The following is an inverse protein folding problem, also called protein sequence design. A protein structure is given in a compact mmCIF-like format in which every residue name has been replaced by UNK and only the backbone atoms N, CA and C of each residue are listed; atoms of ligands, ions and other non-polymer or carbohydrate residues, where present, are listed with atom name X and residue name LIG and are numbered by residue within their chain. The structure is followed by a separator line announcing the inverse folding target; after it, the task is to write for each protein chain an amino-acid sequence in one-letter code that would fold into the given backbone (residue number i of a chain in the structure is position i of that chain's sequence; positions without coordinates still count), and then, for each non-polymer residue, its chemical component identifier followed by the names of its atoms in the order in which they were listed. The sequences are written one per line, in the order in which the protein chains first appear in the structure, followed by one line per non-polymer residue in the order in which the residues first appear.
data_IF_379057526498
#
_entry.id   IF_379057526498
#
_cell.length_a   1.000
_cell.length_b   1.000
_cell.length_c   1.000
_cell.angle_alpha   90.00
_cell.angle_beta   90.00
_cell.angle_gamma   90.00
#
_symmetry.space_group_name_H-M   'P 1'
#
loop_
_entity.id
_entity.type
_entity.pdbx_description
1 polymer ?
#
# COMPACT_ATOMS: atom_id res chain seq x y z
N UNK A 1 11.43 14.79 25.94
CA UNK A 1 10.07 13.83 25.53
C UNK A 1 9.18 14.60 24.55
N UNK A 2 8.72 16.00 25.08
CA UNK A 2 7.69 17.12 23.86
C UNK A 2 8.84 17.23 22.56
N UNK A 3 9.90 17.45 22.52
CA UNK A 3 11.09 17.73 21.36
C UNK A 3 11.21 16.89 20.42
N UNK A 4 11.14 15.23 21.10
CA UNK A 4 11.38 13.92 20.29
C UNK A 4 10.01 13.87 19.55
N UNK A 5 8.79 14.29 19.64
CA UNK A 5 7.53 14.23 19.32
C UNK A 5 7.28 15.19 18.31
N UNK A 6 7.50 16.25 18.67
CA UNK A 6 7.56 17.14 17.45
C UNK A 6 8.13 16.82 16.80
N UNK A 7 9.72 16.71 16.86
CA UNK A 7 10.92 16.28 15.75
C UNK A 7 9.90 14.90 15.20
N UNK A 8 8.97 13.98 15.38
CA UNK A 8 8.75 12.64 14.61
C UNK A 8 7.43 13.61 13.46
N UNK A 9 6.72 13.92 14.24
CA UNK A 9 5.70 14.94 13.48
C UNK A 9 5.85 15.60 12.48
N UNK A 10 6.96 16.48 12.76
CA UNK A 10 7.82 17.20 11.35
C UNK A 10 8.61 16.75 10.46
N UNK A 11 8.88 15.22 11.04
CA UNK A 11 9.42 14.62 9.69
C UNK A 11 7.88 13.76 9.02
N UNK A 12 7.42 13.51 9.50
CA UNK A 12 5.39 12.64 9.27
C UNK A 12 5.69 13.86 8.21
N UNK A 13 5.26 14.90 8.85
CA UNK A 13 4.17 16.21 8.09
C UNK A 13 4.77 16.42 6.57
N UNK A 14 6.66 16.15 7.04
CA UNK A 14 7.38 16.60 5.65
C UNK A 14 7.41 15.42 4.72
N UNK A 15 7.52 13.95 4.95
CA UNK A 15 7.00 12.92 4.20
C UNK A 15 5.54 12.39 3.46
N UNK A 16 4.74 12.89 4.34
CA UNK A 16 3.00 12.99 3.53
C UNK A 16 3.34 14.70 2.57
N UNK A 17 4.00 15.32 2.37
CA UNK A 17 3.93 16.75 1.66
C UNK A 17 4.93 16.37 0.41
N UNK A 18 5.79 15.19 0.55
CA UNK A 18 7.25 14.80 -0.37
C UNK A 18 6.05 14.64 -1.54
N UNK A 19 6.27 14.83 -2.92
CA UNK A 19 5.60 14.87 -3.62
C UNK A 19 6.23 12.95 -4.51
N UNK A 20 7.46 12.98 -3.95
CA UNK A 20 8.18 11.43 -4.12
C UNK A 20 7.55 10.49 -4.08
N UNK A 21 6.65 10.00 -2.35
CA UNK A 21 6.34 9.52 -1.49
C UNK A 21 4.75 9.14 -2.40
N UNK A 22 4.08 10.32 -2.92
CA UNK A 22 2.55 10.16 -2.97
C UNK A 22 2.41 9.72 -4.43
N UNK A 23 3.58 9.66 -5.10
CA UNK A 23 3.98 9.39 -6.95
C UNK A 23 4.00 7.61 -6.26
N UNK A 24 4.77 7.40 -5.52
CA UNK A 24 5.37 6.13 -5.38
C UNK A 24 4.11 5.40 -4.94
N UNK A 25 3.25 5.43 -3.97
CA UNK A 25 2.40 4.92 -3.19
C UNK A 25 1.48 4.93 -4.24
N UNK A 26 1.07 5.98 -5.52
CA UNK A 26 0.15 5.65 -6.40
C UNK A 26 0.42 4.69 -7.50
N UNK A 27 1.58 4.72 -7.72
CA UNK A 27 2.76 3.61 -8.59
C UNK A 27 2.38 2.03 -8.19
N UNK A 28 2.15 1.87 -6.48
CA UNK A 28 2.10 0.64 -5.60
C UNK A 28 0.63 0.44 -5.89
N UNK A 29 -0.32 1.38 -5.84
CA UNK A 29 -2.15 0.91 -5.52
C UNK A 29 -2.01 0.62 -7.50
N UNK A 30 -2.18 1.45 -8.31
CA UNK A 30 -1.97 1.05 -9.73
C UNK A 30 -1.59 -0.11 -9.73
N UNK A 31 -0.42 -0.79 -9.38
CA UNK A 31 -0.08 -2.00 -9.80
C UNK A 31 -0.97 -3.10 -9.28
N UNK A 32 -1.21 -2.86 -7.99
CA UNK A 32 -2.30 -3.40 -7.12
C UNK A 32 -3.74 -4.06 -7.66
N UNK A 33 -4.14 -2.81 -8.60
CA UNK A 33 -5.49 -3.03 -9.16
C UNK A 33 -5.47 -3.64 -10.14
N UNK A 34 -4.08 -3.44 -10.79
CA UNK A 34 -4.32 -4.14 -12.29
C UNK A 34 -3.96 -5.51 -12.32
N UNK A 35 -3.20 -6.03 -11.17
CA UNK A 35 -3.07 -7.33 -10.43
C UNK A 35 -4.54 -7.74 -10.04
N UNK A 36 -4.92 -7.07 -9.48
CA UNK A 36 -6.62 -7.79 -8.66
C UNK A 36 -7.65 -7.98 -9.78
N UNK A 37 -7.72 -7.14 -10.88
CA UNK A 37 -8.11 -7.29 -11.94
C UNK A 37 -7.66 -8.55 -12.39
N UNK A 38 -6.78 -8.50 -12.88
CA UNK A 38 -5.97 -9.59 -14.61
C UNK A 38 -6.17 -10.96 -13.81
N UNK A 39 -5.91 -11.27 -12.50
CA UNK A 39 -6.11 -12.42 -11.58
C UNK A 39 -8.05 -12.67 -11.34
N UNK A 40 -8.51 -11.85 -11.18
CA UNK A 40 -10.13 -12.12 -10.97
C UNK A 40 -10.81 -12.28 -12.59
N UNK A 41 -10.30 -12.18 -13.67
CA UNK A 41 -10.75 -12.01 -14.71
C UNK A 41 -10.17 -13.44 -15.41
N UNK A 42 -9.02 -14.02 -14.21
CA UNK A 42 -8.37 -15.55 -15.19
C UNK A 42 -7.20 -15.30 -16.01
N UNK A 43 -6.79 -13.91 -16.48
CA UNK A 43 -6.22 -13.44 -17.48
C UNK A 43 -4.43 -14.10 -17.16
N UNK A 44 -4.71 -13.67 -15.44
CA UNK A 44 -3.42 -14.08 -14.88
C UNK A 44 -3.49 -14.81 -13.23
N UNK A 45 -3.01 -16.13 -13.35
CA UNK A 45 -3.20 -16.76 -12.09
C UNK A 45 -1.87 -17.34 -11.29
N UNK A 46 -0.69 -17.13 -11.89
CA UNK A 46 0.55 -17.58 -11.96
C UNK A 46 0.91 -17.29 -10.35
N UNK A 47 0.69 -16.47 -9.71
CA UNK A 47 0.92 -16.03 -8.88
C UNK A 47 -0.03 -16.84 -7.23
N UNK A 48 0.37 -16.97 -6.21
CA UNK A 48 -0.54 -17.51 -4.86
C UNK A 48 -1.29 -16.79 -5.02
N UNK A 49 -2.18 -17.57 -4.35
CA UNK A 49 -3.79 -16.91 -4.63
C UNK A 49 -3.54 -15.74 -2.63
N UNK A 50 -2.07 -16.18 -1.71
CA UNK A 50 -2.10 -15.61 -0.72
C UNK A 50 -1.88 -13.79 -1.21
N UNK A 51 -1.10 -13.78 -2.20
CA UNK A 51 -0.72 -12.57 -3.05
C UNK A 51 -1.32 -11.66 -3.10
N UNK A 52 -2.84 -12.31 -3.54
CA UNK A 52 -4.45 -11.57 -3.44
C UNK A 52 -4.71 -11.34 -2.80
N UNK A 53 -4.52 -12.16 -2.02
CA UNK A 53 -5.11 -11.81 -0.37
C UNK A 53 -4.93 -10.74 0.69
N UNK A 54 -3.58 -10.43 0.44
CA UNK A 54 -2.29 -9.42 1.14
C UNK A 54 -2.60 -8.27 0.24
N UNK A 55 -2.64 -8.29 -1.23
CA UNK A 55 -3.38 -7.07 -1.80
C UNK A 55 -4.38 -6.45 -1.42
N UNK A 56 -5.08 -7.46 -1.52
CA UNK A 56 -7.06 -7.22 -1.45
C UNK A 56 -7.28 -6.75 0.56
N UNK A 57 -6.76 -7.28 0.92
CA UNK A 57 -6.18 -7.04 2.44
C UNK A 57 -5.97 -5.62 2.74
N UNK A 58 -4.70 -4.88 2.28
CA UNK A 58 -4.39 -3.89 2.26
C UNK A 58 -5.02 -2.53 1.25
N UNK A 59 -5.39 -2.90 0.34
CA UNK A 59 -6.79 -2.12 -0.54
C UNK A 59 -7.99 -1.82 0.27
N UNK A 60 -8.16 -3.03 1.16
CA UNK A 60 -9.42 -2.33 1.99
C UNK A 60 -8.87 -1.45 3.34
N UNK A 61 -7.78 -2.10 3.94
CA UNK A 61 -7.81 -1.11 4.83
C UNK A 61 -7.62 0.47 4.54
N UNK A 62 -7.03 0.53 3.34
CA UNK A 62 -6.72 2.07 3.05
C UNK A 62 -7.42 2.66 2.41
N UNK A 63 -9.02 2.24 2.36
CA UNK A 63 -10.11 2.94 1.74
C UNK A 63 -10.89 3.11 3.21
N UNK A 64 -11.09 2.09 3.98
CA UNK A 64 -11.63 2.11 5.27
C UNK A 64 -10.75 2.46 6.42
N UNK A 65 -10.06 3.32 6.83
CA UNK A 65 -9.11 3.85 7.92
C UNK A 65 -9.73 3.65 9.22
N UNK A 66 -11.39 3.67 9.44
CA UNK A 66 -11.98 4.24 10.26
C UNK A 66 -12.73 2.74 11.00
N UNK A 67 -13.40 2.15 10.59
CA UNK A 67 -14.99 1.13 11.01
C UNK A 67 -14.14 0.51 12.32
N UNK A 68 -13.26 0.43 12.66
CA UNK A 68 -12.44 -0.62 13.54
C UNK A 68 -12.00 0.30 15.35
N UNK A 69 -11.63 1.48 15.40
CA UNK A 69 -11.03 2.38 16.48
C UNK A 69 -11.65 3.08 16.86
N UNK A 70 -12.27 2.99 18.51
CA UNK A 70 -12.79 4.15 18.83
C UNK A 70 -12.10 5.22 18.86
N UNK A 71 -12.83 6.85 18.63
CA UNK A 71 -12.49 7.95 18.24
C UNK A 71 -11.56 8.16 19.39
N UNK A 72 -10.19 8.04 19.93
CA UNK A 72 -9.45 8.42 20.57
C UNK A 72 -7.95 8.85 20.33
N UNK A 73 -7.53 8.69 18.92
CA UNK A 73 -6.14 8.96 18.50
C UNK A 73 -5.93 10.16 17.69
N UNK A 74 -5.68 11.21 17.37
CA UNK A 74 -6.29 12.00 16.37
C UNK A 74 -4.77 12.16 15.23
N UNK A 75 -4.27 11.43 15.85
CA UNK A 75 -2.77 11.32 14.49
C UNK A 75 -1.82 10.36 14.15
N UNK A 76 -2.74 9.12 14.34
CA UNK A 76 -2.62 7.65 13.44
C UNK A 76 -3.01 7.17 12.03
N UNK A 77 -4.07 7.53 11.75
CA UNK A 77 -4.24 6.89 10.45
C UNK A 77 -3.30 7.13 9.00
N UNK A 78 -2.94 8.58 8.97
CA UNK A 78 -1.80 9.07 7.72
C UNK A 78 -0.76 7.92 7.23
N UNK A 79 0.52 7.63 8.40
CA UNK A 79 0.83 7.02 8.23
C UNK A 79 1.34 6.10 7.86
N UNK A 80 0.82 5.07 9.03
CA UNK A 80 0.86 3.86 9.17
C UNK A 80 -0.29 2.96 7.84
N UNK A 81 -0.81 3.77 7.29
CA UNK A 81 -1.58 3.19 5.90
C UNK A 81 -0.29 3.30 4.49
N UNK A 82 0.38 4.57 4.70
CA UNK A 82 1.52 4.05 3.74
C UNK A 82 2.13 3.22 3.98
N UNK A 83 2.84 3.14 5.02
CA UNK A 83 4.11 2.19 5.45
C UNK A 83 3.61 0.64 5.25
N UNK A 84 1.87 0.25 5.49
CA UNK A 84 1.39 -0.69 5.60
C UNK A 84 1.44 -1.09 3.75
N UNK A 85 1.12 -0.45 2.72
CA UNK A 85 0.86 -0.15 1.10
C UNK A 85 2.86 -0.85 0.46
N UNK A 86 3.65 0.18 1.68
CA UNK A 86 4.74 0.45 0.95
C UNK A 86 5.58 -1.29 1.53
N UNK A 87 5.37 -2.06 2.78
CA UNK A 87 5.39 -2.96 3.39
C UNK A 87 5.03 -4.06 2.49
N UNK A 88 3.49 -4.16 2.27
CA UNK A 88 3.01 -4.88 1.11
C UNK A 88 3.53 -5.12 -0.10
N UNK A 89 4.21 -4.10 -0.70
CA UNK A 89 4.63 -3.99 -2.15
C UNK A 89 6.10 -4.85 -1.75
N UNK A 90 6.70 -4.77 -0.70
CA UNK A 90 8.07 -5.12 -0.47
C UNK A 90 8.23 -6.64 -0.05
N UNK A 91 7.06 -7.02 0.26
CA UNK A 91 6.83 -8.73 0.73
C UNK A 91 6.34 -9.49 -0.24
N UNK A 92 5.80 -8.65 -1.05
CA UNK A 92 5.05 -9.37 -2.77
C UNK A 92 5.97 -9.25 -3.60
N UNK A 93 7.12 -8.32 -3.79
CA UNK A 93 7.91 -7.88 -4.86
C UNK A 93 8.19 -8.56 -6.21
N UNK A 94 8.37 -10.24 -5.78
CA UNK A 94 8.90 -11.17 -6.81
C UNK A 94 7.31 -11.30 -7.68
N UNK A 95 6.23 -11.42 -6.75
CA UNK A 95 5.11 -11.80 -7.45
C UNK A 95 4.54 -10.31 -8.22
N UNK A 96 5.27 -9.07 -7.80
CA UNK A 96 5.10 -8.22 -8.56
C UNK A 96 5.59 -8.13 -9.96
N UNK A 97 6.97 -8.51 -9.72
CA UNK A 97 8.17 -8.64 -11.16
C UNK A 97 7.53 -9.39 -11.87
N UNK A 98 7.66 -10.74 -11.38
CA UNK A 98 6.51 -11.87 -12.79
C UNK A 98 5.55 -11.22 -12.80
N UNK A 99 4.22 -10.67 -12.53
CA UNK A 99 3.14 -10.11 -13.17
C UNK A 99 3.50 -8.97 -13.95
N UNK A 100 4.41 -8.16 -13.86
CA UNK A 100 4.95 -6.86 -14.90
C UNK A 100 5.81 -7.17 -15.90
N UNK A 101 6.28 -8.52 -15.84
CA UNK A 101 7.08 -9.09 -16.87
C UNK A 101 6.09 -9.49 -17.51
N UNK A 102 4.97 -10.44 -17.25
CA UNK A 102 3.84 -11.05 -18.25
C UNK A 102 3.30 -9.57 -18.66
N UNK A 103 2.92 -8.16 -17.81
CA UNK A 103 2.05 -7.23 -18.82
C UNK A 103 2.77 -6.85 -19.86
N UNK A 104 4.31 -6.86 -19.21
CA UNK A 104 4.84 -6.10 -20.74
C UNK A 104 5.08 -6.94 -21.68
N UNK A 105 4.88 -8.31 -21.72
CA UNK A 105 4.90 -9.34 -23.01
C UNK A 105 4.06 -9.38 -23.61
N UNK A 106 2.56 -9.09 -22.97
CA UNK A 106 1.44 -9.09 -23.38
C UNK A 106 0.80 -8.13 -24.50
#
# INVERSE_FOLDING_TARGET
MKELIDDVLKKLKKLSHDKKITSQLNSYLRVFIRLVNAYSSGEYTYIPWKTITLIVAGLIYFIYPIDLIPDFIPLAGLIDDIALIAWIYESIEEDIDKFLEWENNS
#
